data_IF_737360673795
#
_entry.id   IF_737360673795
#
_cell.length_a   1.000
_cell.length_b   1.000
_cell.length_c   1.000
_cell.angle_alpha   90.00
_cell.angle_beta   90.00
_cell.angle_gamma   90.00
#
_symmetry.space_group_name_H-M   'P 1'
#
loop_
_entity.id
_entity.type
_entity.pdbx_description
1 polymer ?
#
# COMPACT_ATOMS: atom_id res chain seq x y z
N UNK A 1 -4.06 -75.73 -18.07
CA UNK A 1 -4.78 -74.91 -18.52
C UNK A 1 -5.92 -74.70 -17.60
N UNK A 2 -6.10 -73.58 -16.57
CA UNK A 2 -5.27 -72.39 -16.39
C UNK A 2 -5.39 -71.68 -15.55
N UNK A 3 -4.42 -70.91 -14.59
CA UNK A 3 -4.45 -69.70 -13.44
C UNK A 3 -4.94 -68.53 -13.82
N UNK A 4 -6.01 -68.49 -12.64
CA UNK A 4 -5.94 -66.83 -12.75
C UNK A 4 -5.41 -66.61 -11.93
N UNK A 5 -4.38 -65.76 -12.56
CA UNK A 5 -3.78 -64.38 -11.67
C UNK A 5 -4.72 -62.92 -11.01
N UNK A 6 -4.88 -63.00 -9.72
CA UNK A 6 -5.31 -61.71 -8.92
C UNK A 6 -4.23 -60.82 -9.73
N UNK A 7 -4.56 -59.70 -9.98
CA UNK A 7 -3.68 -57.85 -10.75
C UNK A 7 -4.45 -57.41 -9.68
N UNK A 8 -3.82 -57.45 -8.26
CA UNK A 8 -3.81 -56.26 -7.05
C UNK A 8 -3.48 -55.17 -7.87
N UNK A 9 -4.14 -54.00 -8.77
CA UNK A 9 -3.36 -52.80 -8.77
C UNK A 9 -3.06 -51.75 -7.55
N UNK A 10 -2.02 -51.34 -7.17
CA UNK A 10 -2.01 -50.83 -6.59
C UNK A 10 -1.91 -48.87 -6.70
N UNK A 11 -2.26 -48.42 -6.91
CA UNK A 11 -2.87 -47.18 -7.12
C UNK A 11 -1.68 -46.56 -6.60
N UNK A 12 -0.74 -46.01 -6.98
CA UNK A 12 0.15 -45.03 -6.21
C UNK A 12 -0.81 -44.15 -5.84
N UNK A 13 -1.21 -43.95 -4.37
CA UNK A 13 -1.18 -42.24 -4.17
C UNK A 13 -0.08 -41.34 -4.56
N UNK A 14 0.17 -40.57 -6.02
CA UNK A 14 0.72 -39.33 -5.38
C UNK A 14 0.19 -38.16 -4.42
N UNK A 15 1.32 -38.80 -3.41
CA UNK A 15 1.12 -38.22 -2.26
C UNK A 15 1.47 -36.66 -2.74
N UNK A 16 -0.12 -35.51 -2.82
CA UNK A 16 -0.08 -34.48 -3.42
C UNK A 16 0.39 -33.83 -1.89
N UNK A 17 1.86 -33.11 -2.31
CA UNK A 17 2.71 -32.38 -0.92
C UNK A 17 1.57 -31.33 -0.49
N UNK A 18 1.27 -31.36 0.57
CA UNK A 18 0.33 -29.93 0.87
C UNK A 18 1.01 -28.88 0.38
N UNK A 19 -0.27 -28.05 -0.03
CA UNK A 19 -0.33 -26.53 -0.20
C UNK A 19 0.85 -25.63 0.85
N UNK A 20 0.88 -26.10 1.82
CA UNK A 20 1.54 -24.99 2.79
C UNK A 20 2.90 -25.77 2.86
N UNK A 21 3.72 -27.05 2.42
CA UNK A 21 5.22 -26.93 2.63
C UNK A 21 6.12 -27.24 1.16
N UNK A 22 5.21 -26.40 -0.01
CA UNK A 22 6.13 -25.91 -0.93
C UNK A 22 6.95 -25.44 -1.19
N UNK A 23 8.17 -25.75 -1.51
CA UNK A 23 9.40 -24.99 -1.40
C UNK A 23 10.19 -24.65 -2.74
N UNK A 24 10.65 -23.20 -2.55
CA UNK A 24 11.52 -22.91 -3.68
C UNK A 24 13.02 -23.57 -4.03
N UNK A 25 13.26 -23.38 -5.12
CA UNK A 25 14.87 -24.14 -5.59
C UNK A 25 16.12 -23.86 -4.34
N UNK A 26 16.02 -22.87 -3.45
CA UNK A 26 16.47 -22.43 -2.27
C UNK A 26 16.05 -23.22 -1.62
N UNK A 27 14.93 -24.05 -0.99
CA UNK A 27 14.43 -24.80 -0.04
C UNK A 27 13.48 -23.72 0.88
N UNK A 28 13.37 -22.30 0.57
CA UNK A 28 12.21 -21.78 1.27
C UNK A 28 10.56 -21.73 0.87
N UNK A 29 9.90 -21.75 1.65
CA UNK A 29 8.63 -21.54 1.13
C UNK A 29 8.33 -20.83 -0.24
N UNK A 30 7.76 -21.37 -0.67
CA UNK A 30 6.84 -20.40 -2.00
C UNK A 30 5.91 -19.35 -1.11
N UNK A 31 5.93 -18.30 -1.69
CA UNK A 31 4.65 -16.96 -1.55
C UNK A 31 3.66 -17.97 -1.71
N UNK A 32 3.17 -18.54 -2.41
CA UNK A 32 1.90 -19.24 -2.05
C UNK A 32 1.93 -20.27 -1.18
N UNK A 33 3.01 -21.01 -0.72
CA UNK A 33 2.70 -21.47 0.46
C UNK A 33 2.52 -21.28 1.55
N UNK A 34 3.22 -20.08 1.68
CA UNK A 34 3.00 -18.82 2.89
C UNK A 34 1.91 -18.19 3.08
N UNK A 35 1.21 -17.96 1.69
CA UNK A 35 -0.11 -17.76 1.03
C UNK A 35 -1.25 -18.48 2.09
N UNK A 36 -1.17 -19.66 1.87
CA UNK A 36 -1.98 -21.06 2.28
C UNK A 36 -1.26 -21.03 3.77
N UNK A 37 -0.59 -20.81 4.57
CA UNK A 37 -0.49 -20.88 6.08
C UNK A 37 -0.83 -19.69 6.58
N UNK A 38 -1.12 -18.73 6.04
CA UNK A 38 -1.48 -17.34 6.17
C UNK A 38 -2.97 -17.50 6.27
N UNK A 39 -3.93 -17.94 5.36
CA UNK A 39 -4.95 -18.52 5.27
C UNK A 39 -5.89 -19.35 6.45
N UNK A 40 -4.93 -20.49 6.38
CA UNK A 40 -4.97 -21.47 7.82
C UNK A 40 -4.98 -20.44 9.06
N UNK A 41 -3.61 -19.77 9.25
CA UNK A 41 -3.83 -18.65 10.56
C UNK A 41 -4.78 -17.97 10.47
N UNK A 42 -5.73 -17.52 9.23
CA UNK A 42 -6.72 -16.90 9.33
C UNK A 42 -7.95 -17.93 10.55
N UNK A 43 -7.94 -18.80 9.96
CA UNK A 43 -8.68 -19.79 10.46
C UNK A 43 -8.95 -20.59 11.88
N UNK A 44 -7.65 -19.89 12.17
CA UNK A 44 -6.99 -20.44 13.93
C UNK A 44 -7.29 -18.79 14.95
N UNK A 45 -7.17 -17.91 13.77
CA UNK A 45 -8.11 -16.81 14.77
C UNK A 45 -6.01 -16.20 15.13
N UNK A 46 -4.87 -16.98 14.65
CA UNK A 46 -3.62 -16.54 14.62
C UNK A 46 -3.51 -15.13 13.53
N UNK A 47 -3.83 -15.11 12.99
CA UNK A 47 -3.94 -13.51 11.66
C UNK A 47 -5.49 -13.22 11.53
N UNK A 48 -5.52 -11.96 11.44
CA UNK A 48 -7.08 -11.48 11.36
C UNK A 48 -6.81 -10.63 9.87
N UNK A 49 -7.73 -10.27 9.21
CA UNK A 49 -8.06 -9.36 8.07
C UNK A 49 -9.66 -8.67 8.34
N UNK A 50 -9.42 -7.36 9.30
CA UNK A 50 -10.00 -6.55 9.65
C UNK A 50 -11.17 -5.63 8.36
N UNK A 51 -11.85 -6.02 8.08
CA UNK A 51 -12.60 -4.76 6.92
C UNK A 51 -13.11 -3.27 7.72
N UNK A 52 -11.97 -2.54 6.85
CA UNK A 52 -12.34 -1.06 7.35
C UNK A 52 -13.11 0.04 6.14
N UNK A 53 -14.04 -0.64 5.37
CA UNK A 53 -14.84 -0.46 4.47
C UNK A 53 -16.30 0.17 4.66
N UNK A 54 -17.12 0.58 4.37
CA UNK A 54 -18.59 0.88 4.35
C UNK A 54 -19.06 -0.30 4.38
N UNK A 55 -20.12 -0.45 5.39
CA UNK A 55 -20.87 -2.36 4.99
C UNK A 55 -21.44 -2.47 3.61
N UNK A 56 -21.83 -1.21 3.21
CA UNK A 56 -22.61 -0.81 1.54
C UNK A 56 -21.45 -0.40 0.40
N UNK A 57 -20.52 -0.91 0.71
CA UNK A 57 -19.02 -0.24 -0.29
C UNK A 57 -19.08 -1.49 -0.81
N UNK A 58 -19.10 -1.43 -2.32
CA UNK A 58 -18.25 -2.15 -3.19
C UNK A 58 -16.74 -2.34 -3.13
N UNK A 59 -15.91 -1.55 -2.59
CA UNK A 59 -14.86 -1.74 -2.36
C UNK A 59 -14.03 -1.91 -0.77
N UNK A 60 -13.70 -3.54 -0.68
CA UNK A 60 -13.61 -3.85 0.80
C UNK A 60 -11.94 -3.24 0.87
N UNK A 61 -11.93 -2.64 1.54
CA UNK A 61 -10.00 -2.32 2.54
C UNK A 61 -9.76 -2.75 3.65
N UNK A 62 -8.55 -3.87 3.70
CA UNK A 62 -8.21 -4.75 5.12
C UNK A 62 -7.38 -3.80 5.78
N UNK A 63 -6.96 -4.80 7.29
CA UNK A 63 -5.95 -4.42 7.90
C UNK A 63 -5.87 -5.42 8.06
N UNK A 64 -4.80 -5.89 7.50
CA UNK A 64 -4.04 -7.65 7.92
C UNK A 64 -3.15 -7.68 9.06
N UNK A 65 -3.15 -9.07 9.19
CA UNK A 65 -1.95 -9.34 10.48
C UNK A 65 -0.57 -9.34 9.64
N UNK A 66 0.43 -7.79 10.09
CA UNK A 66 1.66 -8.66 9.20
C UNK A 66 2.37 -9.83 9.12
N UNK A 67 3.50 -9.88 8.56
CA UNK A 67 3.87 -11.59 7.99
C UNK A 67 5.60 -11.59 7.63
N UNK A 68 6.04 -12.48 8.21
CA UNK A 68 7.43 -12.35 8.34
C UNK A 68 7.84 -13.15 7.17
N UNK A 69 7.98 -12.50 5.98
CA UNK A 69 8.02 -13.27 4.91
C UNK A 69 9.59 -14.14 4.71
N UNK A 70 10.26 -14.27 5.68
CA UNK A 70 11.85 -14.58 6.06
C UNK A 70 11.72 -16.06 6.75
N UNK A 71 10.59 -15.98 7.45
CA UNK A 71 10.29 -16.84 8.62
C UNK A 71 9.03 -17.38 8.28
N UNK A 72 8.23 -16.92 7.77
CA UNK A 72 6.90 -17.44 7.38
C UNK A 72 5.89 -17.58 8.42
N UNK A 73 6.00 -16.78 9.20
CA UNK A 73 4.66 -16.43 10.20
C UNK A 73 4.23 -15.40 10.77
N UNK A 74 3.75 -15.13 11.40
CA UNK A 74 2.69 -13.69 11.46
C UNK A 74 3.75 -12.91 12.86
N UNK A 75 3.72 -11.96 12.66
CA UNK A 75 4.10 -10.83 13.62
C UNK A 75 2.91 -10.17 14.56
N UNK A 76 2.90 -10.70 15.70
CA UNK A 76 1.83 -10.08 16.82
C UNK A 76 1.94 -8.80 16.51
N UNK A 77 0.44 -8.14 16.91
CA UNK A 77 -0.01 -6.42 17.04
C UNK A 77 0.86 -5.72 17.64
N UNK A 78 1.28 -4.61 17.58
CA UNK A 78 2.43 -3.89 17.93
C UNK A 78 3.48 -3.09 17.73
N UNK A 79 4.05 -2.12 18.85
CA UNK A 79 4.73 -0.78 17.98
C UNK A 79 5.98 -2.05 17.43
N UNK A 80 6.46 -1.22 16.34
CA UNK A 80 7.40 -1.94 14.94
C UNK A 80 8.75 -2.44 15.44
N UNK A 81 8.96 -3.51 15.58
CA UNK A 81 10.10 -4.36 16.01
C UNK A 81 10.36 -5.01 15.10
N UNK A 82 11.99 -5.81 15.52
CA UNK A 82 12.20 -7.28 14.38
C UNK A 82 11.04 -8.52 14.81
N UNK A 83 10.31 -8.34 16.35
CA UNK A 83 9.21 -9.64 16.75
C UNK A 83 7.99 -8.77 16.60
N UNK A 84 7.45 -7.83 16.47
CA UNK A 84 5.97 -7.31 16.55
C UNK A 84 6.16 -6.26 15.19
N UNK A 85 4.83 -5.93 14.87
CA UNK A 85 4.36 -4.86 13.42
C UNK A 85 3.16 -4.55 13.74
N UNK A 86 3.02 -3.32 13.65
CA UNK A 86 1.16 -2.61 13.23
C UNK A 86 0.50 -3.50 11.73
N UNK A 87 -0.96 -3.05 11.61
CA UNK A 87 -1.40 -3.89 10.58
C UNK A 87 -1.02 -3.69 9.04
N UNK A 88 -1.35 -4.00 7.86
CA UNK A 88 -0.41 -3.88 6.88
C UNK A 88 -1.95 -3.95 6.29
N UNK A 89 -2.56 -2.46 5.20
CA UNK A 89 -3.49 -2.33 4.21
C UNK A 89 -3.11 -3.22 2.97
N UNK A 90 -4.53 -3.71 3.21
CA UNK A 90 -4.36 -4.67 1.39
C UNK A 90 -6.14 -4.68 1.00
N UNK A 91 -6.04 -4.44 -0.55
CA UNK A 91 -6.91 -3.66 -0.80
C UNK A 91 -6.95 -4.56 -2.73
N UNK A 92 -8.00 -3.97 -2.91
CA UNK A 92 -8.24 -4.10 -4.78
C UNK A 92 -8.31 -2.69 -4.94
N UNK A 93 -7.42 -2.25 -6.04
CA UNK A 93 -7.24 -1.03 -6.26
C UNK A 93 -8.20 -0.74 -7.90
N UNK A 94 -7.99 0.52 -8.20
CA UNK A 94 -9.37 0.74 -9.19
C UNK A 94 -9.10 0.37 -10.58
N UNK A 95 -8.24 -0.55 -11.02
CA UNK A 95 -7.77 -1.55 -11.77
C UNK A 95 -7.88 -3.02 -11.64
N UNK A 96 -8.62 -3.55 -10.55
CA UNK A 96 -8.99 -4.32 -10.18
C UNK A 96 -7.84 -5.39 -9.69
N UNK A 97 -6.93 -5.12 -9.38
CA UNK A 97 -5.23 -5.70 -9.12
C UNK A 97 -5.19 -5.36 -7.47
N UNK A 98 -4.27 -6.21 -6.70
CA UNK A 98 -4.37 -6.43 -5.67
C UNK A 98 -3.01 -5.65 -4.97
N UNK A 99 -3.51 -4.63 -3.90
CA UNK A 99 -2.37 -3.10 -3.41
C UNK A 99 -1.99 -3.73 -2.25
N UNK A 100 -0.87 -3.91 -1.55
CA UNK A 100 -0.53 -3.84 -0.45
C UNK A 100 0.84 -2.97 -0.03
N UNK A 101 0.45 -2.97 1.55
CA UNK A 101 1.77 -1.70 1.99
C UNK A 101 2.63 -2.39 2.76
N UNK A 102 2.44 -4.08 2.74
CA UNK A 102 3.95 -4.58 3.28
C UNK A 102 5.19 -4.58 2.86
N UNK A 103 6.12 -4.74 3.13
CA UNK A 103 7.94 -4.12 2.81
C UNK A 103 7.39 -4.87 1.36
N UNK A 104 7.27 -6.39 1.18
CA UNK A 104 7.36 -7.31 0.00
C UNK A 104 5.81 -6.35 -1.08
N UNK A 105 5.23 -6.30 -0.54
CA UNK A 105 3.89 -6.10 -1.22
C UNK A 105 3.88 -4.61 -2.35
N UNK A 106 4.48 -3.90 -1.97
CA UNK A 106 5.04 -2.48 -2.50
C UNK A 106 6.41 -2.71 -3.03
N UNK A 107 7.00 -3.63 -3.08
CA UNK A 107 8.44 -3.44 -3.91
C UNK A 107 8.14 -2.92 -5.30
N UNK A 108 6.95 -3.34 -6.28
CA UNK A 108 6.71 -2.66 -7.58
C UNK A 108 4.94 -3.12 -7.46
N UNK A 109 4.36 -2.74 -8.65
CA UNK A 109 2.64 -2.77 -8.29
C UNK A 109 2.39 -4.44 -8.45
N UNK A 110 2.86 -5.64 -9.21
CA UNK A 110 2.83 -6.59 -8.93
C UNK A 110 3.10 -7.78 -7.91
N UNK A 111 3.97 -7.11 -7.26
CA UNK A 111 5.12 -7.59 -6.72
C UNK A 111 4.22 -9.02 -5.62
N UNK A 112 4.48 -9.64 -5.19
CA UNK A 112 3.63 -11.18 -4.62
C UNK A 112 4.15 -10.39 -2.99
N UNK A 113 3.12 -10.67 -2.39
CA UNK A 113 2.52 -11.19 -1.02
C UNK A 113 1.71 -11.46 -0.50
N UNK A 114 1.98 -12.34 0.33
CA UNK A 114 1.13 -13.46 1.26
C UNK A 114 -0.18 -12.70 1.49
N UNK A 115 -0.40 -11.15 1.99
CA UNK A 115 -1.69 -10.62 2.26
C UNK A 115 -1.86 -10.55 0.81
N UNK A 116 -1.62 -10.00 -0.84
CA UNK A 116 -2.04 -9.85 -2.14
C UNK A 116 -3.28 -11.53 -2.03
N UNK A 117 -2.50 -12.33 -2.37
CA UNK A 117 -2.69 -13.84 -2.76
C UNK A 117 -3.75 -14.77 -1.74
N UNK A 118 -3.64 -13.78 -0.40
CA UNK A 118 -4.47 -14.48 0.49
C UNK A 118 -5.90 -13.63 0.33
N UNK A 119 -5.54 -11.88 0.04
CA UNK A 119 -7.01 -11.61 -0.62
C UNK A 119 -7.67 -12.36 -2.09
N UNK A 120 -6.67 -12.47 -3.28
CA UNK A 120 -7.14 -13.29 -4.19
C UNK A 120 -7.67 -14.63 -4.23
N UNK A 121 -7.24 -15.08 -3.08
CA UNK A 121 -7.79 -16.47 -2.88
C UNK A 121 -9.06 -16.52 -2.20
N UNK A 122 -9.98 -15.61 -1.40
CA UNK A 122 -10.54 -15.41 -0.57
C UNK A 122 -11.84 -14.41 -0.91
N UNK A 123 -11.64 -13.39 -1.88
CA UNK A 123 -12.21 -12.90 -2.91
C UNK A 123 -11.81 -12.89 -3.92
N UNK A 124 -13.87 -12.76 -4.99
CA UNK A 124 -13.23 -11.92 -6.59
C UNK A 124 -12.48 -11.13 -6.63
N UNK A 125 -11.83 -10.74 -7.79
CA UNK A 125 -11.24 -10.03 -7.84
C UNK A 125 -12.73 -8.55 -8.33
N UNK A 126 -12.51 -7.56 -7.97
CA UNK A 126 -13.42 -6.32 -7.71
C UNK A 126 -12.90 -5.16 -8.53
N UNK A 127 -13.56 -4.27 -8.86
CA UNK A 127 -12.70 -2.91 -9.41
C UNK A 127 -13.37 -1.69 -8.39
N UNK A 128 -12.46 -1.59 -7.94
CA UNK A 128 -12.70 -0.73 -6.74
C UNK A 128 -12.91 0.99 -7.71
N UNK A 129 -14.27 1.67 -6.93
CA UNK A 129 -13.90 3.12 -7.40
C UNK A 129 -13.52 3.87 -6.57
N UNK A 130 -13.01 4.85 -7.80
CA UNK A 130 -12.00 5.97 -6.65
C UNK A 130 -12.70 7.01 -5.77
N UNK A 131 -13.91 6.17 -6.00
CA UNK A 131 -15.28 6.88 -4.89
C UNK A 131 -15.45 6.64 -3.14
N UNK A 132 -15.36 5.09 -3.55
CA UNK A 132 -15.36 4.08 -2.82
C UNK A 132 -14.48 3.36 -2.00
N UNK A 133 -13.02 3.58 -2.32
CA UNK A 133 -12.02 3.20 -1.54
C UNK A 133 -11.51 4.58 -0.31
N UNK A 134 -11.83 5.85 -0.23
CA UNK A 134 -11.67 6.54 0.55
C UNK A 134 -13.23 7.10 1.93
N UNK A 135 -13.85 5.31 1.83
CA UNK A 135 -15.15 5.71 2.98
C UNK A 135 -14.57 4.91 4.27
N UNK A 136 -15.47 5.20 5.50
CA UNK A 136 -15.43 4.30 6.77
C UNK A 136 -14.60 5.66 7.49
N UNK A 137 -14.81 5.31 8.67
CA UNK A 137 -14.22 5.65 9.89
C UNK A 137 -13.08 6.09 9.59
N UNK A 138 -13.12 7.51 10.18
CA UNK A 138 -11.43 8.72 10.18
C UNK A 138 -10.21 7.80 11.04
N UNK A 139 -10.95 6.70 11.90
CA UNK A 139 -9.88 6.41 13.13
C UNK A 139 -10.43 5.24 13.46
N UNK A 140 -9.81 4.14 13.29
CA UNK A 140 -10.37 2.83 13.89
C UNK A 140 -9.57 2.62 14.75
N UNK A 141 -10.22 1.56 15.55
CA UNK A 141 -9.19 0.94 16.78
C UNK A 141 -8.96 -0.66 16.52
N UNK A 142 -8.00 -0.81 16.26
CA UNK A 142 -7.81 -2.57 16.43
C UNK A 142 -7.72 -3.35 17.85
N UNK A 143 -8.30 -4.25 17.96
CA UNK A 143 -8.19 -5.20 19.07
C UNK A 143 -6.63 -5.44 19.35
N UNK A 144 -6.37 -5.50 20.59
CA UNK A 144 -4.74 -5.68 21.10
C UNK A 144 -4.84 -6.99 21.96
N UNK A 145 -4.11 -7.74 22.12
CA UNK A 145 -4.16 -8.78 23.26
C UNK A 145 -4.14 -8.03 24.83
N UNK A 146 -3.17 -7.06 24.37
CA UNK A 146 -2.41 -6.67 25.95
C UNK A 146 -3.08 -5.45 26.46
N UNK A 147 -3.73 -5.59 27.09
CA UNK A 147 -4.51 -4.16 27.89
C UNK A 147 -4.51 -2.88 27.81
N UNK A 148 -2.95 -2.75 28.14
CA UNK A 148 -2.42 -1.52 28.06
C UNK A 148 -1.31 -1.19 26.78
N UNK A 149 -1.75 -1.50 25.84
CA UNK A 149 -1.24 -1.32 24.85
C UNK A 149 -2.76 -0.72 23.71
N UNK A 150 -2.63 0.03 22.58
CA UNK A 150 -3.77 -0.01 21.81
C UNK A 150 -3.53 0.70 20.76
N UNK A 151 -3.76 0.03 19.09
CA UNK A 151 -3.27 0.46 17.98
C UNK A 151 -4.95 1.12 17.30
N UNK A 152 -4.16 2.40 16.27
CA UNK A 152 -4.93 2.83 15.95
C UNK A 152 -4.80 3.23 14.41
N UNK A 153 -6.03 2.99 13.23
CA UNK A 153 -5.89 3.12 12.11
C UNK A 153 -6.49 4.75 11.62
N UNK A 154 -5.65 5.78 11.13
CA UNK A 154 -5.91 6.88 11.04
C UNK A 154 -5.75 7.33 9.53
N UNK A 155 -7.25 7.53 9.47
CA UNK A 155 -7.74 7.47 7.39
C UNK A 155 -7.05 8.98 7.03
N UNK A 156 -6.10 9.38 6.28
CA UNK A 156 -6.08 10.98 5.77
C UNK A 156 -6.08 11.40 4.57
N UNK A 157 -6.34 10.52 3.31
CA UNK A 157 -6.65 10.85 2.51
C UNK A 157 -7.61 10.78 1.68
N UNK A 158 -8.98 11.00 2.19
CA UNK A 158 -10.29 11.74 1.71
C UNK A 158 -9.99 11.92 0.27
N UNK A 159 -10.07 11.60 -0.73
CA UNK A 159 -9.62 11.93 -2.49
C UNK A 159 -8.80 11.61 -3.45
N UNK A 160 -7.54 10.19 -2.50
CA UNK A 160 -6.83 9.69 -3.05
C UNK A 160 -7.33 8.13 -4.19
N UNK A 161 -6.99 7.68 -5.09
CA UNK A 161 -6.98 6.45 -5.30
C UNK A 161 -6.85 5.26 -4.46
N UNK A 162 -6.15 5.01 -3.46
CA UNK A 162 -5.61 4.89 -2.68
C UNK A 162 -5.76 5.24 -1.20
N UNK A 163 -6.68 3.97 -0.63
CA UNK A 163 -6.75 4.23 0.63
C UNK A 163 -5.32 4.36 1.83
N UNK A 164 -5.24 5.19 2.41
CA UNK A 164 -3.84 5.28 2.94
C UNK A 164 -4.12 5.16 4.31
N UNK A 165 -4.23 4.36 5.24
CA UNK A 165 -4.19 4.23 6.92
C UNK A 165 -2.90 4.93 7.24
N UNK A 166 -2.56 5.79 8.16
CA UNK A 166 -0.97 5.70 8.84
C UNK A 166 -1.56 5.08 10.34
N UNK A 167 -0.77 3.77 10.97
CA UNK A 167 -1.18 3.19 12.46
C UNK A 167 -0.66 3.57 13.03
N UNK A 168 -0.91 4.21 13.94
CA UNK A 168 -0.82 4.60 15.35
C UNK A 168 -0.66 3.78 16.27
N UNK A 169 0.37 3.78 17.40
CA UNK A 169 0.29 2.86 18.45
C UNK A 169 0.51 3.71 19.68
N UNK A 170 -0.53 3.14 20.49
CA UNK A 170 0.30 3.58 21.78
C UNK A 170 0.78 2.78 23.08
N UNK A 171 1.27 2.93 23.94
CA UNK A 171 1.53 2.01 25.21
C UNK A 171 1.42 2.43 26.49
N UNK A 172 0.92 2.44 27.32
CA UNK A 172 1.02 3.46 28.85
C UNK A 172 2.28 2.94 29.69
N UNK A 173 2.72 1.42 28.60
CA UNK A 173 4.23 0.81 29.81
C UNK A 173 5.75 1.72 29.56
N UNK A 174 5.21 1.98 27.86
CA UNK A 174 6.75 3.00 27.36
C UNK A 174 7.16 4.18 27.48
N UNK A 175 8.31 4.37 27.74
CA UNK A 175 8.94 5.75 27.67
C UNK A 175 8.54 6.79 26.95
N UNK A 176 7.87 6.18 25.76
CA UNK A 176 7.31 7.52 24.54
C UNK A 176 6.49 6.59 24.35
N UNK A 177 4.82 6.91 25.12
CA UNK A 177 3.93 6.52 24.86
C UNK A 177 2.78 6.51 24.01
N UNK A 178 3.22 7.36 22.73
CA UNK A 178 2.95 7.45 21.30
C UNK A 178 4.09 6.88 20.16
N UNK A 179 3.48 5.83 19.15
CA UNK A 179 4.48 6.12 18.28
C UNK A 179 3.34 5.89 16.79
N UNK A 180 3.82 6.60 15.65
CA UNK A 180 3.11 6.59 14.30
C UNK A 180 4.11 6.06 13.35
N UNK A 181 3.47 5.44 12.46
CA UNK A 181 4.28 4.46 11.64
C UNK A 181 4.59 5.78 10.28
N UNK A 182 3.91 6.92 10.17
CA UNK A 182 4.24 7.79 9.37
C UNK A 182 5.34 8.77 9.15
N UNK A 183 6.10 8.29 10.63
CA UNK A 183 7.67 8.62 10.84
C UNK A 183 8.51 8.35 9.93
N UNK A 184 8.17 7.73 9.24
CA UNK A 184 9.25 7.00 8.00
C UNK A 184 8.50 7.99 6.78
N UNK A 185 7.58 8.28 7.01
CA UNK A 185 7.20 9.11 5.55
C UNK A 185 7.02 10.85 5.81
N UNK A 186 7.88 11.61 6.88
CA UNK A 186 7.98 12.92 7.43
C UNK A 186 7.37 13.14 8.86
N UNK A 187 6.53 12.40 8.99
CA UNK A 187 6.05 12.75 10.65
C UNK A 187 7.10 13.22 11.93
N UNK A 188 6.61 13.93 12.95
CA UNK A 188 7.77 14.65 13.73
C UNK A 188 8.15 13.32 14.47
N UNK A 189 8.84 13.23 14.98
CA UNK A 189 9.47 12.10 15.98
C UNK A 189 9.46 13.06 17.54
N UNK A 190 9.47 14.34 17.41
CA UNK A 190 9.65 14.90 18.82
C UNK A 190 8.63 15.49 19.34
N UNK A 191 7.34 15.89 18.37
CA UNK A 191 5.82 15.93 18.76
C UNK A 191 5.07 15.50 18.19
N UNK A 192 3.59 15.25 18.79
CA UNK A 192 2.13 14.83 18.34
C UNK A 192 2.21 15.23 16.93
N UNK A 193 2.45 14.02 16.06
CA UNK A 193 1.85 14.47 14.23
C UNK A 193 0.36 14.43 14.04
N UNK A 194 -0.32 15.45 13.22
CA UNK A 194 -1.28 15.08 12.94
C UNK A 194 -2.21 13.91 13.14
N UNK A 195 -1.40 12.61 12.81
CA UNK A 195 -2.17 11.40 13.03
C UNK A 195 -2.25 11.16 15.08
N UNK A 196 -1.50 11.50 15.51
CA UNK A 196 -1.69 11.16 16.74
C UNK A 196 -2.02 11.98 17.67
N UNK A 197 -2.32 13.08 17.10
CA UNK A 197 -3.24 14.24 17.54
C UNK A 197 -4.90 13.53 17.34
N UNK A 198 -5.16 13.38 15.95
CA UNK A 198 -6.59 12.68 15.75
C UNK A 198 -6.91 11.76 16.51
N UNK A 199 -5.74 10.61 16.68
CA UNK A 199 -6.20 9.48 17.51
C UNK A 199 -6.71 9.82 18.95
N UNK A 200 -6.08 11.09 19.18
CA UNK A 200 -6.44 11.22 20.68
C UNK A 200 -7.83 12.10 20.44
N UNK A 201 -7.80 12.86 19.94
CA UNK A 201 -9.21 13.42 19.82
C UNK A 201 -10.38 12.56 19.28
N UNK A 202 -9.74 11.75 18.78
CA UNK A 202 -10.90 10.66 18.79
C UNK A 202 -11.44 9.65 19.92
N UNK A 203 -10.39 9.57 20.94
CA UNK A 203 -10.71 9.27 21.65
C UNK A 203 -11.35 9.87 23.15
N UNK A 204 -11.50 11.24 22.76
CA UNK A 204 -12.08 12.30 23.76
C UNK A 204 -13.88 12.48 23.19
N UNK A 205 -14.05 12.14 21.67
CA UNK A 205 -15.18 12.09 21.63
C UNK A 205 -15.77 11.22 21.36
N UNK A 206 -17.43 11.01 21.92
CA UNK A 206 -18.38 9.81 22.03
C UNK A 206 -18.78 9.70 20.34
N UNK A 207 -18.19 8.38 20.25
CA UNK A 207 -18.39 8.03 18.68
C UNK A 207 -16.77 8.22 17.80
N UNK A 208 -16.47 8.91 18.21
CA UNK A 208 -15.02 9.05 17.63
C UNK A 208 -14.10 8.40 16.86
N UNK A 209 -14.29 7.13 17.25
CA UNK A 209 -13.82 5.88 16.90
C UNK A 209 -14.47 4.55 16.90
N UNK A 210 -14.09 3.95 15.35
CA UNK A 210 -15.02 2.36 15.18
C UNK A 210 -13.90 1.86 15.95
N UNK A 211 -14.69 0.39 16.45
CA UNK A 211 -13.97 -0.52 16.93
C UNK A 211 -13.77 -1.68 16.33
N UNK A 212 -12.49 -2.46 15.18
CA UNK A 212 -12.64 -3.39 14.48
C UNK A 212 -12.88 -4.79 14.92
N UNK A 213 -14.02 -5.73 14.37
CA UNK A 213 -14.11 -6.58 15.14
C UNK A 213 -14.36 -7.76 14.21
N UNK A 214 -14.00 -9.02 14.07
CA UNK A 214 -13.78 -10.36 13.50
C UNK A 214 -13.30 -10.93 12.58
N UNK A 215 -13.18 -11.91 12.29
CA UNK A 215 -12.67 -12.11 10.59
C UNK A 215 -14.15 -11.89 9.69
N UNK A 216 -13.61 -11.25 8.59
CA UNK A 216 -15.08 -11.46 7.59
C UNK A 216 -14.92 -11.98 6.53
N UNK A 217 -14.44 -13.55 6.93
CA UNK A 217 -14.10 -14.35 5.99
C UNK A 217 -15.00 -15.93 6.82
N UNK A 218 -15.84 -16.64 5.78
CA UNK A 218 -16.56 -17.93 6.48
C UNK A 218 -15.67 -19.04 5.88
N UNK A 219 -16.00 -20.13 6.74
CA UNK A 219 -15.29 -21.20 6.82
C UNK A 219 -14.99 -21.93 5.35
N UNK A 220 -16.06 -21.29 4.62
CA UNK A 220 -16.41 -22.29 3.14
C UNK A 220 -15.16 -21.05 2.26
N UNK A 221 -15.19 -20.20 2.32
CA UNK A 221 -14.22 -19.16 1.77
C UNK A 221 -12.82 -19.41 2.08
N UNK A 222 -12.73 -19.22 3.20
CA UNK A 222 -11.23 -20.26 4.11
C UNK A 222 -10.94 -21.11 3.35
N UNK A 223 -11.74 -22.62 3.32
CA UNK A 223 -11.23 -24.15 2.52
C UNK A 223 -11.22 -23.56 0.95
N UNK A 224 -11.96 -22.57 -0.03
CA UNK A 224 -12.22 -22.49 -1.35
C UNK A 224 -10.35 -21.68 -1.45
N UNK A 225 -9.93 -21.09 -1.02
CA UNK A 225 -8.66 -19.78 -0.91
C UNK A 225 -7.63 -21.09 -0.61
N UNK A 226 -7.65 -21.88 0.25
CA UNK A 226 -6.85 -22.73 0.44
C UNK A 226 -7.00 -23.49 -0.82
N UNK A 227 -7.83 -24.19 -1.46
CA UNK A 227 -7.44 -24.87 -2.54
C UNK A 227 -7.12 -23.83 -3.88
N UNK A 228 -7.58 -22.64 -3.81
CA UNK A 228 -6.99 -21.81 -5.33
C UNK A 228 -5.58 -21.38 -4.86
N UNK A 229 -4.91 -21.01 -3.65
CA UNK A 229 -3.73 -20.79 -3.57
C UNK A 229 -2.90 -22.17 -3.69
N UNK A 230 -3.26 -23.31 -3.67
CA UNK A 230 -2.11 -24.49 -4.06
C UNK A 230 -2.37 -24.70 -5.38
N UNK A 231 -3.37 -24.86 -6.25
CA UNK A 231 -3.58 -24.87 -7.76
C UNK A 231 -3.19 -24.27 -8.84
N UNK A 232 -3.24 -23.28 -8.58
CA UNK A 232 -3.10 -22.13 -9.64
C UNK A 232 -1.27 -21.57 -8.79
N UNK A 233 -0.14 -21.90 -9.25
CA UNK A 233 0.84 -20.94 -9.13
C UNK A 233 0.38 -19.71 -9.68
N UNK A 234 -0.41 -18.67 -8.85
CA UNK A 234 -0.89 -17.77 -9.11
C UNK A 234 0.02 -16.93 -10.56
N UNK A 235 -0.21 -17.19 -11.80
CA UNK A 235 0.31 -16.80 -12.87
C UNK A 235 0.45 -15.26 -12.83
N UNK A 236 1.51 -14.56 -12.59
CA UNK A 236 1.35 -12.82 -12.51
C UNK A 236 1.43 -12.61 -13.63
N UNK A 237 -0.27 -12.04 -13.80
CA UNK A 237 -0.84 -11.32 -14.83
C UNK A 237 -1.10 -12.20 -16.17
N UNK A 238 -2.35 -12.47 -15.93
CA UNK A 238 -3.41 -12.24 -16.83
C UNK A 238 -4.59 -13.76 -16.60
N UNK A 239 -5.21 -13.04 -15.82
CA UNK A 239 -6.55 -13.90 -15.74
C UNK A 239 -7.78 -13.40 -15.78
N UNK A 240 -8.32 -13.40 -17.07
CA UNK A 240 -9.89 -13.28 -17.10
C UNK A 240 -10.02 -11.68 -17.29
N UNK A 241 -10.07 -10.50 -18.17
CA UNK A 241 -11.07 -9.97 -18.55
C UNK A 241 -12.14 -10.63 -19.54
N UNK A 242 -13.09 -11.15 -18.29
CA UNK A 242 -14.31 -11.29 -18.94
C UNK A 242 -15.32 -10.90 -19.74
N UNK A 243 -15.45 -11.33 -21.01
CA UNK A 243 -15.94 -11.34 -21.81
C UNK A 243 -17.68 -10.47 -21.32
N UNK A 244 -18.03 -9.70 -21.32
CA UNK A 244 -19.33 -9.21 -20.92
C UNK A 244 -20.39 -8.78 -22.08
N UNK A 245 -20.60 -9.56 -22.88
CA UNK A 245 -21.67 -9.51 -24.24
C UNK A 245 -22.41 -8.38 -23.64
N UNK A 246 -22.09 -7.54 -24.27
CA UNK A 246 -22.82 -5.82 -24.33
C UNK A 246 -23.14 -6.05 -25.62
N UNK A 247 -24.40 -6.59 -26.50
CA UNK A 247 -25.19 -5.99 -27.66
C UNK A 247 -24.63 -4.24 -27.59
N UNK A 248 -24.26 -3.49 -28.60
CA UNK A 248 -24.66 -1.91 -28.88
C UNK A 248 -24.80 -1.87 -30.23
N UNK A 249 -25.32 -1.20 -30.90
CA UNK A 249 -25.80 -1.41 -32.75
C UNK A 249 -24.53 -0.64 -33.11
N UNK A 250 -24.65 -1.32 -34.00
CA UNK A 250 -23.55 -0.51 -35.45
C UNK A 250 -24.05 0.66 -35.71
N UNK A 251 -22.72 2.13 -35.51
CA UNK A 251 -22.93 2.59 -36.70
C UNK A 251 -21.86 3.41 -36.61
N UNK A 252 -21.13 3.32 -38.15
CA UNK A 252 -19.91 4.24 -38.74
C UNK A 252 -18.37 3.60 -38.74
N UNK A 253 -18.39 3.33 -40.19
CA UNK A 253 -16.88 3.41 -40.19
C UNK A 253 -16.30 4.63 -40.49
N UNK A 254 -15.33 4.95 -40.31
CA UNK A 254 -14.72 5.71 -41.28
C UNK A 254 -12.50 6.44 -40.54
N UNK A 255 -12.23 5.62 -41.43
CA UNK A 255 -11.09 6.13 -41.80
C UNK A 255 -9.22 5.93 -40.55
N UNK A 256 -8.69 5.30 -40.83
CA UNK A 256 -7.20 4.96 -40.85
C UNK A 256 -6.80 6.77 -40.63
N UNK A 257 -5.60 6.50 -39.87
CA UNK A 257 -4.19 7.35 -39.62
C UNK A 257 -4.31 7.75 -37.77
N UNK A 258 -3.22 7.83 -37.58
CA UNK A 258 -2.84 8.08 -36.04
C UNK A 258 -2.03 7.71 -35.17
N UNK A 259 -1.10 6.39 -35.17
CA UNK A 259 -0.41 6.00 -34.28
C UNK A 259 0.34 7.15 -33.37
N UNK A 260 0.21 7.26 -32.09
CA UNK A 260 1.08 7.81 -31.38
C UNK A 260 -0.05 8.15 -29.97
N UNK A 261 -1.27 8.75 -29.85
CA UNK A 261 -1.96 8.70 -28.76
C UNK A 261 -2.48 7.47 -27.29
N UNK A 262 -2.76 6.23 -28.32
CA UNK A 262 -2.48 5.85 -27.02
C UNK A 262 -1.76 4.92 -26.15
N UNK A 263 -0.63 5.08 -26.69
CA UNK A 263 0.80 5.21 -25.63
C UNK A 263 0.55 6.48 -24.37
N UNK A 264 0.46 7.74 -24.56
CA UNK A 264 0.81 9.02 -23.90
C UNK A 264 -0.83 9.04 -22.95
N UNK A 265 -1.95 8.36 -23.19
CA UNK A 265 -2.91 8.46 -22.70
C UNK A 265 -2.51 7.17 -21.08
N UNK A 266 -2.05 5.93 -21.48
CA UNK A 266 -1.62 5.06 -20.64
C UNK A 266 -0.64 5.35 -19.94
N UNK A 267 0.28 6.53 -20.38
CA UNK A 267 1.18 6.68 -19.63
C UNK A 267 0.89 8.21 -18.30
N UNK A 268 -0.03 8.27 -18.81
CA UNK A 268 -0.42 9.65 -18.21
C UNK A 268 -1.36 8.72 -16.74
N UNK A 269 -2.14 7.99 -17.44
CA UNK A 269 -2.79 7.59 -16.04
C UNK A 269 -1.67 6.85 -15.09
N UNK A 270 -0.52 6.17 -15.42
CA UNK A 270 0.18 5.93 -14.34
C UNK A 270 1.10 7.09 -13.85
N UNK A 271 1.53 8.06 -14.38
CA UNK A 271 2.05 9.15 -13.76
C UNK A 271 1.13 10.09 -12.78
N UNK A 272 -0.25 9.93 -13.09
CA UNK A 272 -1.37 10.04 -11.81
C UNK A 272 -1.21 9.12 -10.64
N UNK A 273 -1.22 7.85 -10.84
CA UNK A 273 -0.62 7.37 -9.78
C UNK A 273 0.42 6.78 -9.10
N UNK A 274 1.41 7.80 -9.11
CA UNK A 274 2.30 8.21 -8.30
C UNK A 274 3.71 6.94 -8.31
N UNK A 275 3.77 6.08 -9.28
CA UNK A 275 4.62 4.95 -9.52
C UNK A 275 5.66 5.65 -9.90
N UNK A 276 6.75 6.14 -9.35
CA UNK A 276 8.52 5.80 -9.60
C UNK A 276 9.66 5.47 -9.22
N UNK A 277 9.80 4.20 -9.30
CA UNK A 277 10.94 3.49 -8.48
C UNK A 277 12.20 3.85 -9.40
N UNK A 278 12.31 4.96 -10.60
CA UNK A 278 13.35 4.80 -10.82
C UNK A 278 13.12 7.25 -11.49
N UNK A 279 13.77 7.64 -10.22
CA UNK A 279 13.27 9.12 -10.84
C UNK A 279 14.39 9.73 -10.75
N UNK A 280 15.69 8.70 -11.81
CA UNK A 280 16.67 9.37 -12.21
C UNK A 280 16.76 9.47 -13.88
N UNK A 281 16.29 10.80 -13.53
CA UNK A 281 16.43 11.40 -15.79
C UNK A 281 17.55 10.61 -16.59
N UNK A 282 16.55 10.02 -17.28
CA UNK A 282 17.89 9.48 -18.75
C UNK A 282 17.97 9.64 -19.48
N UNK A 283 18.29 11.26 -18.99
CA UNK A 283 19.27 11.98 -19.79
C UNK A 283 18.13 12.53 -20.62
N UNK A 284 18.68 13.06 -22.41
CA UNK A 284 17.67 12.88 -23.38
C UNK A 284 16.40 12.45 -23.82
N UNK A 285 16.41 11.26 -23.69
CA UNK A 285 15.26 10.18 -23.73
C UNK A 285 14.78 10.20 -22.48
N UNK A 286 14.87 10.66 -21.72
CA UNK A 286 13.76 11.11 -20.56
C UNK A 286 12.67 11.70 -21.05
N UNK A 287 11.40 11.52 -20.72
CA UNK A 287 9.85 12.07 -20.43
C UNK A 287 10.28 13.43 -19.83
N UNK A 288 10.69 13.55 -18.74
CA UNK A 288 10.70 14.86 -18.76
C UNK A 288 11.75 16.13 -19.27
N UNK A 289 12.54 15.59 -20.51
CA UNK A 289 13.32 16.01 -21.45
C UNK A 289 12.74 16.56 -22.67
N UNK A 290 11.91 15.29 -22.91
CA UNK A 290 10.74 15.60 -23.84
C UNK A 290 9.50 16.39 -24.18
N UNK A 291 9.50 16.51 -22.77
CA UNK A 291 8.14 16.92 -22.42
C UNK A 291 8.17 18.23 -21.39
N UNK A 292 9.86 19.14 -22.01
CA UNK A 292 9.98 20.09 -21.16
C UNK A 292 9.01 20.93 -20.80
N UNK A 293 8.11 21.36 -21.64
CA UNK A 293 6.41 22.28 -21.59
C UNK A 293 5.75 21.93 -20.66
N UNK A 294 5.59 20.15 -20.21
CA UNK A 294 4.55 20.22 -18.78
C UNK A 294 5.32 20.27 -17.89
N UNK A 295 6.59 20.14 -17.59
CA UNK A 295 7.41 20.31 -16.45
C UNK A 295 7.65 22.21 -16.00
N UNK A 296 6.75 23.02 -16.83
CA UNK A 296 7.70 23.94 -16.19
C UNK A 296 8.49 24.65 -16.95
N UNK A 297 9.50 24.08 -18.26
CA UNK A 297 10.65 24.30 -18.17
C UNK A 297 10.37 25.76 -19.64
N UNK A 298 10.54 26.60 -19.16
CA UNK A 298 10.45 27.70 -19.82
C UNK A 298 11.63 27.64 -20.87
N UNK A 299 11.50 27.64 -22.30
CA UNK A 299 12.42 27.62 -23.20
C UNK A 299 13.40 29.38 -23.06
N UNK A 300 15.24 29.34 -22.57
CA UNK A 300 15.70 30.25 -22.46
C UNK A 300 15.84 29.98 -24.04
N UNK A 301 15.35 30.71 -24.90
CA UNK A 301 15.73 31.07 -26.44
C UNK A 301 17.24 31.56 -26.14
N UNK A 302 17.96 30.21 -26.67
CA UNK A 302 19.39 30.37 -27.22
C UNK A 302 19.60 31.38 -28.50
N UNK A 303 19.48 32.31 -28.39
CA UNK A 303 19.73 33.43 -29.43
C UNK A 303 21.04 33.23 -29.97
N UNK A 304 20.98 33.54 -31.70
CA UNK A 304 22.06 33.84 -32.31
C UNK A 304 23.26 34.49 -31.76
N UNK A 305 24.43 34.14 -32.04
CA UNK A 305 25.56 34.38 -32.27
C UNK A 305 25.65 35.46 -33.31
N UNK A 306 25.20 36.64 -33.38
CA UNK A 306 26.74 37.40 -34.12
C UNK A 306 26.13 38.67 -34.12
N UNK A 307 26.53 39.90 -33.47
CA UNK A 307 27.72 40.68 -33.61
C UNK A 307 27.36 42.10 -32.71
N UNK A 308 28.61 42.30 -31.88
CA UNK A 308 29.55 43.88 -31.73
C UNK A 308 28.70 44.91 -30.79
N UNK A 309 29.55 44.97 -29.70
CA UNK A 309 30.43 46.65 -29.79
C UNK A 309 29.68 47.27 -28.21
N UNK A 310 30.41 47.49 -27.95
CA UNK A 310 30.19 49.05 -26.66
C UNK A 310 29.15 49.55 -25.93
N UNK A 311 28.84 49.75 -24.35
CA UNK A 311 29.69 49.90 -23.64
C UNK A 311 29.34 50.00 -22.49
N UNK A 312 30.51 50.59 -21.26
CA UNK A 312 30.30 50.64 -19.97
C UNK A 312 29.43 50.84 -19.18
N UNK A 313 29.68 50.29 -17.64
CA UNK A 313 29.72 51.18 -17.02
C UNK A 313 29.51 50.00 -15.85
N UNK A 314 30.70 50.00 -15.04
CA UNK A 314 30.98 50.26 -13.43
C UNK A 314 29.87 49.13 -12.15
N UNK A 315 30.71 48.78 -11.47
CA UNK A 315 30.97 48.07 -10.29
C UNK A 315 30.73 49.16 -9.51
N UNK A 316 30.22 49.02 -7.62
CA UNK A 316 30.32 47.46 -6.92
C UNK A 316 29.08 47.06 -5.99
N UNK A 317 29.48 45.53 -5.82
CA UNK A 317 29.65 46.00 -4.44
C UNK A 317 29.87 45.93 -3.26
N UNK A 318 29.03 46.14 -1.91
CA UNK A 318 29.59 46.47 -0.52
C UNK A 318 29.00 46.02 0.43
N UNK A 319 30.60 44.98 1.05
CA UNK A 319 30.49 44.33 2.63
C UNK A 319 30.80 45.11 3.54
N UNK A 320 29.89 45.27 4.66
CA UNK A 320 29.97 45.86 6.23
C UNK A 320 29.63 45.41 6.96
N UNK A 321 30.51 45.05 8.15
CA UNK A 321 30.27 44.48 9.44
C UNK A 321 29.75 45.50 10.27
N UNK A 322 28.87 45.25 11.81
CA UNK A 322 29.69 45.22 13.00
C UNK A 322 28.88 46.16 13.47
N UNK A 323 28.67 45.82 15.13
CA UNK A 323 28.27 46.21 16.48
C UNK A 323 27.45 47.39 16.81
N UNK A 324 26.77 47.54 18.18
CA UNK A 324 26.54 47.06 19.04
C UNK A 324 25.68 47.48 19.99
N UNK A 325 25.46 47.22 21.17
CA UNK A 325 24.52 47.58 22.31
C UNK A 325 23.56 48.41 22.41
N UNK A 326 22.25 47.58 23.45
CA UNK A 326 21.73 48.19 23.93
C UNK A 326 21.00 47.27 25.27
N UNK A 327 21.52 47.43 26.62
CA UNK A 327 20.82 47.09 27.65
C UNK A 327 19.89 47.68 28.31
N UNK A 328 19.08 47.38 28.83
CA UNK A 328 18.31 47.76 30.22
C UNK A 328 17.04 46.74 30.16
N UNK A 329 16.81 45.72 31.37
CA UNK A 329 17.13 45.59 33.06
C UNK A 329 15.65 46.10 33.26
N UNK A 330 14.84 45.08 33.83
CA UNK A 330 13.57 45.50 35.42
C UNK A 330 12.59 46.11 35.11
N UNK A 331 11.70 45.34 36.02
CA UNK A 331 11.13 45.15 36.77
C UNK A 331 9.63 44.09 37.02
N UNK A 332 10.13 42.88 37.15
CA UNK A 332 9.32 43.01 38.87
C UNK A 332 8.04 43.07 39.43
N UNK A 333 7.07 42.68 39.47
CA UNK A 333 5.60 42.78 40.25
C UNK A 333 4.82 41.71 40.20
N UNK A 334 5.22 40.65 41.45
CA UNK A 334 3.94 39.63 41.98
C UNK A 334 3.41 40.64 43.34
N UNK A 335 2.03 40.06 43.45
CA UNK A 335 1.33 40.59 44.75
C UNK A 335 -0.27 41.18 44.21
N UNK A 336 -1.44 41.21 44.45
CA UNK A 336 -1.84 39.81 45.07
C UNK A 336 -3.23 39.68 44.33
#
# INVERSE_FOLDING_TARGET
MCGAALRSGVREEQSQASPTDARNADGRLTIAAQAARFIIAIRSGQCILYSVGEEESLSTVYLATAWDHNNARSKPLGRPSKVRALLETVYWDTMGRTSCTCDRGRLYFDAPCVHKLALQALEPSRLASHVSLPRGARVVEVPCEEAVERVFGVYWNAGSPSPQRTMVHYSATADFFWYCEGRQDGCSRVADCGHIQEAKRALERKGGMQRLAGSFFSNEQLKRGLGSVGQDGLSGGALHQSNVDSEAPSCMQRNKEGATDLGLEKYMAELIVGGHHEATCKGDSCFCKQHARLFGGVKLDTGGQQNARHAAATLPLRVGNGLDRGKQRRERGTFL
#
